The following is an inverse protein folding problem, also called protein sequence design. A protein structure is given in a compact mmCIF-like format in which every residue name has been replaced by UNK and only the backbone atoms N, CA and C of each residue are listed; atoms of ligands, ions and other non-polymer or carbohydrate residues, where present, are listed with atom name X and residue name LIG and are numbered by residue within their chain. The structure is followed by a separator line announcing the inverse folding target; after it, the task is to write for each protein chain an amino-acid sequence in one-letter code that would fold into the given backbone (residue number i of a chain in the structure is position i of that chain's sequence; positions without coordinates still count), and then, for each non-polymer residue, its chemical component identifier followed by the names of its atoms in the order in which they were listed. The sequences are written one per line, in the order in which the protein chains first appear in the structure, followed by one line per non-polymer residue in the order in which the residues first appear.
data_IF_105223394797
#
_entry.id   IF_105223394797
#
_cell.length_a   1.000
_cell.length_b   1.000
_cell.length_c   1.000
_cell.angle_alpha   90.00
_cell.angle_beta   90.00
_cell.angle_gamma   90.00
#
_symmetry.space_group_name_H-M   'P 1'
#
loop_
_entity.id
_entity.type
_entity.pdbx_description
1 polymer ?
#
# COMPACT_ATOMS: atom_id res chain seq x y z
N UNK A 1 -12.39 -0.58 -2.78
CA UNK A 1 -13.75 -0.59 -3.79
C UNK A 1 -14.20 -1.29 -3.94
N UNK A 2 -13.98 -2.60 -4.00
CA UNK A 2 -14.63 -4.13 -3.86
C UNK A 2 -15.46 -4.13 -2.91
N UNK A 3 -15.04 -3.82 -1.14
CA UNK A 3 -16.00 -3.66 -0.16
C UNK A 3 -16.86 -3.06 -0.17
N UNK A 4 -17.17 -1.91 -0.60
CA UNK A 4 -17.81 -0.77 -0.48
C UNK A 4 -19.20 -1.32 -0.70
N UNK A 5 -19.81 -1.80 -2.01
CA UNK A 5 -21.17 -2.48 -2.23
C UNK A 5 -21.47 -3.59 -1.12
N UNK A 6 -20.58 -4.40 -0.92
CA UNK A 6 -20.96 -5.42 0.03
C UNK A 6 -21.13 -4.99 1.15
N UNK A 7 -20.45 -4.10 2.15
CA UNK A 7 -20.75 -3.76 3.62
C UNK A 7 -22.26 -2.37 2.94
N UNK A 8 -22.11 -1.48 2.49
CA UNK A 8 -23.19 -1.19 1.56
C UNK A 8 -24.91 -1.98 2.02
N UNK A 9 -24.56 -3.03 0.91
CA UNK A 9 -25.41 -4.31 0.63
C UNK A 9 -26.53 -4.49 2.39
N UNK A 10 -24.78 -4.45 2.97
CA UNK A 10 -25.02 -5.37 4.76
C UNK A 10 -25.82 -3.75 5.81
N UNK A 11 -25.25 -2.98 5.47
CA UNK A 11 -25.83 -1.56 6.03
C UNK A 11 -27.36 -1.60 5.58
N UNK A 12 -28.09 -1.81 4.44
CA UNK A 12 -28.80 -1.88 4.04
C UNK A 12 -30.09 -3.25 4.41
N UNK A 13 -29.24 -4.13 4.75
CA UNK A 13 -30.23 -5.31 4.54
C UNK A 13 -30.31 -5.30 6.38
N UNK A 14 -29.14 -5.13 7.04
CA UNK A 14 -29.41 -4.78 8.52
C UNK A 14 -29.94 -3.12 9.51
N UNK A 15 -30.32 -2.45 8.46
CA UNK A 15 -31.02 -1.14 8.98
C UNK A 15 -29.88 -0.38 9.62
N UNK A 16 -28.79 -0.17 9.08
CA UNK A 16 -27.90 0.11 10.08
C UNK A 16 -26.74 1.85 9.35
N UNK A 17 -26.67 2.43 10.18
CA UNK A 17 -26.22 3.79 9.14
C UNK A 17 -24.69 3.44 9.05
N UNK A 18 -24.75 3.64 7.40
CA UNK A 18 -23.47 3.49 6.82
C UNK A 18 -21.74 4.10 7.26
N UNK A 19 -22.28 5.44 7.93
CA UNK A 19 -20.96 6.22 8.76
C UNK A 19 -20.89 5.09 9.56
N UNK A 20 -21.15 4.79 10.04
CA UNK A 20 -20.73 3.67 11.17
C UNK A 20 -19.79 2.68 10.67
N UNK A 21 -19.86 2.18 9.93
CA UNK A 21 -19.10 1.45 8.90
C UNK A 21 -18.30 1.49 7.94
N UNK A 22 -18.47 2.63 7.27
CA UNK A 22 -17.22 3.18 6.12
C UNK A 22 -16.40 3.16 6.86
N UNK A 23 -16.13 4.23 7.62
CA UNK A 23 -15.08 4.77 8.58
C UNK A 23 -14.29 3.40 9.22
N UNK A 24 -14.68 2.84 9.87
CA UNK A 24 -14.16 1.17 10.18
C UNK A 24 -13.10 0.98 9.04
N UNK A 25 -14.10 0.14 7.97
CA UNK A 25 -13.79 0.05 6.81
C UNK A 25 -12.59 0.52 6.25
N UNK A 26 -12.53 1.59 5.95
CA UNK A 26 -11.65 2.87 5.40
C UNK A 26 -10.07 2.31 6.52
N UNK A 27 -10.56 2.02 7.61
CA UNK A 27 -9.16 2.05 8.84
C UNK A 27 -8.28 0.71 7.92
N UNK A 28 -9.69 -0.26 8.55
CA UNK A 28 -9.24 -1.59 7.90
C UNK A 28 -8.38 -1.84 6.78
N UNK A 29 -9.09 -1.22 5.55
CA UNK A 29 -8.13 -1.51 3.97
C UNK A 29 -6.73 -0.69 4.22
N UNK A 30 -7.08 0.45 5.27
CA UNK A 30 -5.45 0.94 5.22
C UNK A 30 -4.70 0.39 5.64
N UNK A 31 -4.84 -0.22 6.96
CA UNK A 31 -3.83 -1.11 7.90
C UNK A 31 -3.66 -2.71 7.67
N UNK A 32 -4.55 -3.44 6.75
CA UNK A 32 -4.42 -4.28 6.23
C UNK A 32 -3.57 -4.20 5.22
N UNK A 33 -3.71 -3.11 4.35
CA UNK A 33 -2.27 -2.93 3.22
C UNK A 33 -1.36 -2.64 3.46
N UNK A 34 -0.98 -2.46 4.61
CA UNK A 34 0.21 -2.39 5.10
C UNK A 34 1.05 -3.54 5.99
N UNK A 35 0.17 -4.37 5.43
CA UNK A 35 0.59 -6.42 6.07
C UNK A 35 1.66 -6.83 5.07
N UNK A 36 1.25 -6.74 3.43
CA UNK A 36 2.23 -7.42 2.37
C UNK A 36 2.50 -6.17 1.73
N UNK A 37 3.93 -6.99 0.53
CA UNK A 37 4.67 -5.73 0.00
C UNK A 37 3.42 -4.70 -1.06
N UNK A 38 2.36 -5.70 -1.59
CA UNK A 38 1.95 -5.58 -2.64
C UNK A 38 0.60 -4.74 -2.35
N UNK A 39 0.20 -4.78 -1.11
CA UNK A 39 -0.72 -4.53 -0.43
C UNK A 39 -0.83 -3.21 -0.53
N UNK A 40 -0.11 -1.70 -0.71
CA UNK A 40 -0.25 -0.84 -1.20
C UNK A 40 0.48 0.02 -1.82
N UNK A 41 0.46 0.60 -2.79
CA UNK A 41 1.84 1.22 -3.65
C UNK A 41 3.24 1.33 -2.82
N UNK A 42 2.78 2.32 -1.76
CA UNK A 42 4.13 2.91 -1.36
C UNK A 42 4.98 1.74 -0.83
N UNK A 43 4.63 0.55 -0.62
CA UNK A 43 5.40 -0.37 -0.39
C UNK A 43 6.34 -0.93 -1.44
N UNK A 44 6.06 -0.95 -2.60
CA UNK A 44 6.69 -1.28 -3.88
C UNK A 44 7.42 -0.64 -4.26
N UNK A 45 7.46 1.29 -4.00
CA UNK A 45 7.98 2.11 -4.00
C UNK A 45 9.22 1.92 -3.57
N UNK A 46 9.09 2.07 -2.08
CA UNK A 46 10.64 1.81 -1.20
C UNK A 46 11.25 0.52 -1.09
N UNK A 47 10.45 -0.91 -1.22
CA UNK A 47 11.25 -2.00 -1.90
C UNK A 47 12.25 -1.66 -3.16
N UNK A 48 11.44 -0.76 -4.47
CA UNK A 48 12.12 -0.95 -5.47
C UNK A 48 13.38 0.52 -5.57
N UNK A 49 13.22 1.08 -4.57
CA UNK A 49 14.31 2.11 -4.22
C UNK A 49 15.24 1.15 -3.39
N UNK A 50 15.26 0.46 -2.56
CA UNK A 50 16.24 -0.13 -2.16
C UNK A 50 17.05 -1.14 -3.32
N UNK A 51 16.21 -1.88 -4.30
CA UNK A 51 16.82 -2.46 -4.97
C UNK A 51 17.69 -1.71 -5.95
N UNK A 52 17.60 -0.66 -6.65
CA UNK A 52 17.81 0.47 -7.14
C UNK A 52 19.20 0.99 -6.55
N UNK A 53 19.47 0.87 -5.24
CA UNK A 53 20.75 1.58 -4.79
C UNK A 53 21.65 0.00 -3.95
N UNK A 54 21.04 -0.84 -4.65
CA UNK A 54 21.71 -2.42 -4.57
C UNK A 54 21.72 -2.94 -3.35
N UNK A 55 20.62 -2.72 -2.56
CA UNK A 55 20.31 -3.29 -1.37
C UNK A 55 18.94 -4.29 -1.97
N UNK A 56 18.98 -5.39 -0.94
CA UNK A 56 17.83 -6.43 -1.08
C UNK A 56 16.90 -5.85 -1.06
N UNK A 57 15.39 -5.94 -1.96
CA UNK A 57 14.41 -6.00 -1.25
C UNK A 57 13.26 -6.38 -0.55
N UNK A 58 12.76 -5.85 -0.48
CA UNK A 58 11.89 -6.59 0.97
C UNK A 58 11.14 -7.39 0.40
N UNK A 59 11.04 -8.62 1.41
CA UNK A 59 9.87 -9.82 1.07
C UNK A 59 8.05 -9.62 0.93
N UNK A 60 7.82 -10.33 0.38
CA UNK A 60 6.34 -10.41 0.71
C UNK A 60 5.36 -9.95 1.91
N UNK A 61 6.10 -10.55 2.95
CA UNK A 61 5.51 -10.28 4.13
C UNK A 61 6.39 -9.63 5.44
N UNK A 62 7.49 -9.39 5.03
CA UNK A 62 8.48 -8.34 5.82
C UNK A 62 7.94 -7.20 6.56
N UNK A 63 7.01 -6.45 5.38
CA UNK A 63 5.97 -5.52 5.81
C UNK A 63 4.88 -5.99 7.36
N UNK A 64 4.61 -7.20 7.38
CA UNK A 64 3.80 -7.66 8.78
C UNK A 64 4.70 -7.51 9.66
N UNK A 65 5.41 -7.30 10.04
CA UNK A 65 6.15 -7.11 11.46
C UNK A 65 5.94 -6.19 11.96
N UNK A 66 5.88 -5.08 11.02
CA UNK A 66 5.10 -3.39 11.73
C UNK A 66 3.55 -3.28 11.45
N UNK A 67 3.08 -4.20 10.26
CA UNK A 67 1.45 -4.00 10.00
C UNK A 67 0.42 -4.97 10.35
N UNK A 68 0.81 -5.65 10.57
CA UNK A 68 0.14 -7.01 11.69
C UNK A 68 -0.21 -5.93 13.61
N UNK A 69 1.20 -5.52 13.95
CA UNK A 69 0.92 -4.83 15.24
C UNK A 69 -0.42 -3.05 15.20
N UNK A 70 -0.03 -2.63 14.49
CA UNK A 70 -0.42 -1.03 13.43
C UNK A 70 -2.56 -2.12 13.14
N UNK A 71 -2.67 -2.89 12.54
CA UNK A 71 -3.60 -3.54 12.38
C UNK A 71 -4.40 -3.75 13.67
N UNK A 72 -3.71 -4.55 14.41
CA UNK A 72 -4.14 -4.99 15.88
C UNK A 72 -4.49 -3.85 16.27
N UNK A 73 -4.04 -2.38 16.68
CA UNK A 73 -3.74 -1.32 17.19
C UNK A 73 -5.43 -0.55 16.51
N UNK A 74 -5.41 -0.51 15.54
CA UNK A 74 -6.46 0.36 14.78
C UNK A 74 -7.92 -1.05 15.14
N UNK A 75 -7.90 -2.04 15.09
CA UNK A 75 -9.23 -2.92 15.81
C UNK A 75 -9.45 -2.43 17.05
N UNK A 76 -8.62 -2.52 17.62
CA UNK A 76 -8.90 -2.30 19.11
C UNK A 76 -9.09 -0.89 19.56
N UNK A 77 -8.34 -0.14 18.80
CA UNK A 77 -8.51 2.05 18.43
C UNK A 77 -10.39 2.11 18.17
N UNK A 78 -10.58 1.38 17.21
CA UNK A 78 -11.90 1.47 16.41
C UNK A 78 -12.90 0.51 17.71
N UNK A 79 -12.65 -0.35 18.23
CA UNK A 79 -13.36 -0.97 19.09
C UNK A 79 -13.60 -0.23 20.05
N UNK A 80 -12.70 0.40 21.03
CA UNK A 80 -12.80 1.21 22.17
C UNK A 80 -13.23 2.53 22.17
N UNK A 81 -12.63 3.20 21.00
CA UNK A 81 -12.87 4.40 20.87
C UNK A 81 -13.41 5.00 20.04
N UNK A 82 -13.83 4.43 19.00
CA UNK A 82 -14.12 4.99 17.55
C UNK A 82 -15.58 4.90 17.54
N UNK A 83 -16.04 3.27 17.73
CA UNK A 83 -17.48 3.32 17.62
C UNK A 83 -17.76 4.12 18.95
N UNK A 84 -17.46 5.13 19.44
CA UNK A 84 -18.14 6.65 20.63
C UNK A 84 -18.07 7.98 19.51
N UNK A 85 -17.15 8.07 18.56
CA UNK A 85 -16.74 9.08 17.81
C UNK A 85 -17.57 9.03 16.73
N UNK A 86 -17.75 7.92 16.18
CA UNK A 86 -18.99 7.82 14.89
C UNK A 86 -20.56 8.09 15.65
N UNK A 87 -20.48 9.70 14.35
CA UNK A 87 -21.55 9.96 14.32
C UNK A 87 -23.01 9.16 13.94
N UNK A 88 -24.12 9.13 15.02
CA UNK A 88 -25.69 8.46 14.60
C UNK A 88 -26.03 9.12 13.43
N UNK A 89 -26.03 8.59 11.80
CA UNK A 89 -26.67 9.56 11.07
C UNK A 89 -26.30 9.03 9.49
N UNK A 90 -27.42 8.87 8.35
CA UNK A 90 -27.73 8.77 7.26
C UNK A 90 -27.97 7.52 6.68
N UNK A 91 -29.19 7.63 6.53
CA UNK A 91 -29.80 6.23 4.87
C UNK A 91 -29.06 6.34 4.37
N UNK A 92 -28.93 4.80 3.95
CA UNK A 92 -28.24 4.69 2.61
C UNK A 92 -29.06 5.34 1.16
N UNK A 93 -28.43 6.12 0.45
CA UNK A 93 -29.03 6.77 -0.62
C UNK A 93 -29.67 5.91 -1.64
N UNK A 94 -31.23 5.75 -1.55
CA UNK A 94 -31.88 5.00 -2.39
C UNK A 94 -30.96 5.19 -4.18
N UNK A 95 -30.51 6.38 -4.24
CA UNK A 95 -30.02 6.47 -5.46
C UNK A 95 -28.13 5.19 -5.42
N UNK A 96 -27.77 5.08 -4.56
CA UNK A 96 -26.46 3.94 -4.61
C UNK A 96 -27.10 3.23 -4.58
N UNK A 97 -28.41 2.11 -3.98
CA UNK A 97 -28.74 1.23 -4.10
C UNK A 97 -29.43 1.28 -5.12
N UNK A 98 -29.96 1.50 -5.93
CA UNK A 98 -29.70 1.50 -7.93
C UNK A 98 -29.00 1.38 -8.26
N UNK A 99 -27.54 2.00 -7.89
CA UNK A 99 -26.13 1.43 -8.83
C UNK A 99 -25.90 0.15 -8.77
N UNK A 100 -25.80 0.01 -7.63
CA UNK A 100 -25.35 -1.33 -7.53
C UNK A 100 -26.34 -2.17 -8.04
N UNK A 101 -26.10 -2.45 -9.07
CA UNK A 101 -26.64 -3.18 -10.72
C UNK A 101 -25.90 -4.47 -10.18
N UNK A 102 -27.54 -5.33 -10.31
CA UNK A 102 -27.11 -6.72 -9.45
C UNK A 102 -25.53 -7.53 -10.32
N UNK A 103 -25.00 -7.73 -9.98
CA UNK A 103 -23.73 -8.51 -10.04
C UNK A 103 -23.68 -9.66 -10.61
N UNK A 104 -23.57 -9.67 -12.09
CA UNK A 104 -23.60 -10.73 -12.79
C UNK A 104 -23.23 -11.87 -11.98
N UNK A 105 -23.52 -12.21 -11.46
CA UNK A 105 -22.73 -13.60 -10.22
C UNK A 105 -22.40 -14.71 -11.44
N UNK A 106 -21.35 -14.44 -12.11
CA UNK A 106 -20.89 -15.63 -13.11
C UNK A 106 -19.70 -16.25 -11.95
N UNK A 107 -20.47 -16.79 -11.15
CA UNK A 107 -19.78 -18.13 -10.26
C UNK A 107 -18.57 -18.89 -10.62
N UNK A 108 -18.45 -19.32 -11.38
CA UNK A 108 -17.19 -20.06 -12.14
C UNK A 108 -16.13 -19.25 -12.23
N UNK A 109 -16.30 -17.80 -13.18
CA UNK A 109 -15.45 -17.11 -13.17
C UNK A 109 -14.61 -16.50 -11.86
N UNK A 110 -15.56 -16.08 -10.95
CA UNK A 110 -14.96 -15.93 -9.48
C UNK A 110 -14.18 -16.60 -8.90
N UNK A 111 -14.88 -17.81 -8.86
CA UNK A 111 -14.11 -19.05 -8.30
C UNK A 111 -12.68 -19.40 -8.98
N UNK A 112 -12.41 -19.31 -10.48
CA UNK A 112 -10.80 -19.25 -11.26
C UNK A 112 -10.66 -18.19 -10.85
N UNK A 113 -10.86 -16.97 -10.60
CA UNK A 113 -10.38 -15.41 -10.73
C UNK A 113 -9.72 -16.14 -9.19
N UNK A 114 -10.33 -16.08 -7.92
CA UNK A 114 -9.58 -15.97 -6.66
C UNK A 114 -8.79 -17.78 -6.39
N UNK A 115 -8.95 -18.58 -7.22
CA UNK A 115 -7.45 -19.64 -7.56
C UNK A 115 -6.61 -19.13 -8.13
N UNK A 116 -6.76 -18.32 -9.10
CA UNK A 116 -5.29 -17.96 -9.34
C UNK A 116 -4.80 -16.85 -8.93
N UNK A 117 -5.47 -15.62 -8.03
CA UNK A 117 -5.26 -15.15 -6.90
C UNK A 117 -4.23 -15.58 -5.39
N UNK A 118 -5.05 -16.63 -5.87
CA UNK A 118 -4.28 -17.47 -4.25
C UNK A 118 -3.07 -18.38 -4.71
N UNK A 119 -3.33 -18.85 -5.97
CA UNK A 119 -2.10 -19.59 -6.42
C UNK A 119 -1.13 -18.16 -6.57
N UNK A 120 -0.90 -16.94 -7.34
CA UNK A 120 -0.25 -15.93 -7.22
C UNK A 120 0.24 -15.68 -5.69
N UNK A 121 -0.01 -15.76 -4.82
CA UNK A 121 0.24 -15.14 -3.36
C UNK A 121 1.06 -16.35 -3.20
N UNK A 122 0.85 -17.46 -3.33
CA UNK A 122 1.41 -18.60 -2.50
C UNK A 122 3.34 -18.84 -3.00
N UNK A 123 3.03 -18.35 -5.05
CA UNK A 123 4.21 -18.31 -5.66
C UNK A 123 5.06 -17.35 -5.34
N UNK A 124 4.15 -15.76 -4.63
CA UNK A 124 4.96 -14.91 -4.35
C UNK A 124 5.96 -15.31 -2.70
N UNK A 125 5.03 -16.04 -2.02
CA UNK A 125 5.41 -16.49 -0.44
C UNK A 125 6.28 -17.41 -0.72
N UNK A 126 6.28 -18.18 -1.45
CA UNK A 126 7.57 -19.36 -1.35
C UNK A 126 8.92 -18.82 -1.94
N UNK A 127 8.66 -17.22 -2.73
CA UNK A 127 10.44 -16.87 -2.73
C UNK A 127 11.48 -17.36 -3.45
N UNK A 128 11.11 -18.10 -4.97
CA UNK A 128 11.01 -18.98 -5.70
C UNK A 128 12.65 -18.26 -6.12
N UNK A 129 14.13 -18.52 -6.17
CA UNK A 129 15.11 -17.66 -6.44
C UNK A 129 14.92 -17.87 -7.95
N UNK A 130 13.95 -18.62 -8.98
CA UNK A 130 13.99 -18.30 -10.47
C UNK A 130 12.51 -17.07 -10.89
N UNK A 131 11.46 -17.12 -9.83
CA UNK A 131 10.36 -16.29 -10.11
C UNK A 131 10.56 -15.01 -9.41
N UNK A 132 10.36 -13.89 -9.76
CA UNK A 132 10.33 -12.83 -9.03
C UNK A 132 9.41 -12.88 -8.93
N UNK A 133 8.94 -11.67 -7.78
CA UNK A 133 7.08 -11.18 -6.97
C UNK A 133 6.82 -10.47 -8.52
N UNK A 134 7.69 -9.67 -8.96
CA UNK A 134 6.82 -9.27 -10.28
C UNK A 134 6.43 -9.79 -11.42
N UNK A 135 7.01 -10.65 -11.89
CA UNK A 135 6.87 -12.21 -12.98
C UNK A 135 5.87 -12.76 -12.15
N UNK A 136 5.79 -13.22 -10.63
CA UNK A 136 4.50 -13.82 -10.53
C UNK A 136 2.78 -13.46 -11.05
N UNK A 137 3.36 -11.46 -10.61
CA UNK A 137 2.26 -11.16 -10.49
C UNK A 137 1.75 -10.62 -12.40
N UNK A 138 2.68 -10.60 -13.40
CA UNK A 138 2.70 -10.66 -14.65
C UNK A 138 2.11 -11.70 -14.83
N UNK A 139 2.63 -13.06 -14.40
CA UNK A 139 2.03 -14.26 -15.28
C UNK A 139 0.79 -14.21 -15.01
N UNK A 140 0.18 -13.80 -13.53
CA UNK A 140 -1.31 -13.84 -12.81
C UNK A 140 -2.15 -13.08 -13.50
N UNK A 141 -1.82 -12.34 -14.17
CA UNK A 141 -2.98 -11.14 -15.14
C UNK A 141 -3.07 -11.69 -16.26
N UNK A 142 -1.86 -12.16 -16.85
CA UNK A 142 -1.97 -12.92 -17.88
C UNK A 142 -2.90 -13.95 -17.83
N UNK A 143 -2.96 -14.88 -16.90
CA UNK A 143 -3.89 -15.89 -16.85
C UNK A 143 -5.11 -15.51 -16.28
N UNK A 144 -5.48 -14.54 -15.52
CA UNK A 144 -6.48 -13.77 -15.84
C UNK A 144 -6.98 -13.83 -17.04
N UNK A 145 -6.27 -12.87 -17.82
CA UNK A 145 -7.27 -12.34 -19.27
C UNK A 145 -7.17 -13.81 -20.16
N UNK A 146 -6.17 -14.34 -20.44
CA UNK A 146 -6.30 -15.39 -20.84
C UNK A 146 -7.73 -17.20 -20.42
N UNK A 147 -7.51 -16.75 -18.98
CA UNK A 147 -9.34 -17.50 -18.60
C UNK A 147 -10.48 -17.12 -18.95
N UNK A 148 -10.28 -15.56 -19.76
CA UNK A 148 -11.69 -14.80 -19.51
C UNK A 148 -12.05 -14.58 -18.61
N UNK A 149 -11.69 -14.74 -17.49
CA UNK A 149 -11.85 -13.66 -16.38
C UNK A 149 -11.93 -12.09 -16.23
N UNK A 150 -11.14 -11.53 -17.24
CA UNK A 150 -10.86 -10.10 -17.39
C UNK A 150 -10.74 -9.96 -19.01
N UNK A 151 -11.49 -9.15 -19.27
CA UNK A 151 -11.42 -8.40 -20.47
C UNK A 151 -10.13 -7.70 -20.78
N UNK A 152 -9.61 -8.07 -21.73
CA UNK A 152 -8.05 -7.27 -22.32
C UNK A 152 -8.33 -5.05 -21.79
N UNK A 153 -9.64 -4.76 -22.05
CA UNK A 153 -9.81 -3.56 -22.01
C UNK A 153 -10.40 -3.22 -20.21
N UNK A 154 -10.51 -4.44 -19.52
CA UNK A 154 -10.26 -4.50 -18.27
C UNK A 154 -9.66 -4.50 -17.49
N UNK A 155 -8.58 -5.37 -17.99
CA UNK A 155 -7.24 -5.87 -17.49
C UNK A 155 -6.25 -4.04 -17.62
N UNK A 156 -6.53 -3.52 -18.52
CA UNK A 156 -5.27 -1.59 -19.10
C UNK A 156 -6.35 -1.04 -18.32
N UNK A 157 -7.34 -0.95 -17.71
CA UNK A 157 -8.17 -0.09 -17.15
C UNK A 157 -8.14 0.01 -15.71
N UNK A 158 -7.69 -1.08 -15.30
CA UNK A 158 -7.06 -1.67 -13.94
C UNK A 158 -5.48 -1.21 -13.70
N UNK A 159 -5.08 -0.76 -14.67
CA UNK A 159 -3.43 -0.55 -14.21
C UNK A 159 -3.55 1.25 -13.45
N UNK A 160 -2.61 0.82 -12.71
CA UNK A 160 -2.57 2.54 -12.15
C UNK A 160 -1.43 3.62 -12.53
N UNK A 161 -2.08 3.65 -13.92
CA UNK A 161 -0.55 4.42 -14.83
C UNK A 161 -0.01 5.50 -14.06
N UNK A 162 -1.00 6.41 -12.80
CA UNK A 162 -0.37 7.30 -12.15
C UNK A 162 0.92 7.12 -11.28
N UNK A 163 0.80 5.97 -10.73
CA UNK A 163 1.82 5.17 -10.14
C UNK A 163 2.82 4.61 -10.80
N UNK A 164 2.86 4.57 -11.97
CA UNK A 164 3.80 3.61 -13.05
C UNK A 164 4.66 4.38 -13.33
N UNK A 165 3.71 5.81 -13.89
CA UNK A 165 4.96 7.20 -14.48
C UNK A 165 5.62 8.11 -13.02
N UNK A 166 4.84 7.64 -11.87
CA UNK A 166 5.74 8.53 -10.39
C UNK A 166 6.93 7.70 -10.62
N UNK A 167 6.20 6.51 -10.18
CA UNK A 167 7.46 5.49 -10.25
C UNK A 167 8.90 6.17 -11.40
N UNK A 168 8.71 6.51 -12.59
CA UNK A 168 9.55 6.36 -13.33
C UNK A 168 9.75 7.35 -14.00
N UNK A 169 9.33 8.37 -13.03
CA UNK A 169 10.11 9.90 -12.77
C UNK A 169 10.67 10.23 -11.85
N UNK A 170 10.72 9.52 -10.68
CA UNK A 170 11.36 9.58 -9.41
C UNK A 170 12.55 8.70 -9.55
N UNK A 171 13.01 7.70 -10.25
CA UNK A 171 14.18 6.94 -10.27
C UNK A 171 15.53 7.87 -10.66
N UNK A 172 15.47 8.88 -11.61
CA UNK A 172 16.25 9.67 -12.44
C UNK A 172 16.28 10.64 -11.37
N UNK A 173 15.50 11.18 -10.41
CA UNK A 173 15.53 12.49 -9.52
C UNK A 173 16.44 11.48 -8.38
N UNK A 174 16.06 10.47 -8.07
CA UNK A 174 17.11 9.75 -6.72
C UNK A 174 18.53 9.31 -7.20
N UNK A 175 18.19 8.55 -8.33
CA UNK A 175 19.93 9.09 -9.23
C UNK A 175 20.47 10.47 -9.59
N UNK A 176 20.16 11.38 -9.41
CA UNK A 176 20.65 12.83 -9.54
C UNK A 176 20.58 13.12 -7.67
N UNK A 177 20.13 12.69 -6.96
CA UNK A 177 20.47 13.34 -5.86
C UNK A 177 21.58 12.25 -5.14
N UNK A 178 21.53 10.98 -5.64
CA UNK A 178 23.03 10.42 -4.95
C UNK A 178 24.18 10.94 -5.52
N UNK A 179 23.80 11.00 -7.52
CA UNK A 179 25.07 11.12 -8.11
C UNK A 179 25.95 12.91 -8.12
N UNK A 180 24.71 13.64 -7.49
CA UNK A 180 25.20 15.55 -6.81
C UNK A 180 25.91 15.34 -5.90
N UNK A 181 25.61 14.24 -4.81
CA UNK A 181 25.82 13.94 -3.33
C UNK A 181 24.52 15.13 -2.43
N UNK A 182 23.63 15.36 -3.50
CA UNK A 182 22.61 16.12 -2.42
C UNK A 182 22.14 15.58 -1.40
N UNK A 183 21.73 14.15 -1.63
CA UNK A 183 21.49 12.76 -0.60
C UNK A 183 22.09 12.94 0.89
N UNK A 184 23.57 13.11 0.19
CA UNK A 184 24.89 13.01 1.29
C UNK A 184 24.97 14.54 2.43
N UNK A 185 24.75 15.60 1.61
CA UNK A 185 24.56 17.03 2.32
C UNK A 185 23.14 17.12 3.04
N UNK A 186 22.00 16.36 2.35
CA UNK A 186 20.51 16.22 3.38
C UNK A 186 20.59 15.52 4.53
N UNK A 187 21.85 14.39 4.23
CA UNK A 187 21.68 13.16 5.71
C UNK A 187 22.57 13.81 6.43
N UNK A 188 23.97 14.74 5.79
CA UNK A 188 24.95 15.66 7.10
C UNK A 188 23.58 16.70 8.21
N UNK A 189 23.35 17.12 7.22
CA UNK A 189 22.18 18.22 8.21
C UNK A 189 21.31 17.38 8.98
N UNK A 190 20.68 16.59 8.78
CA UNK A 190 19.62 15.79 9.41
C UNK A 190 20.57 15.04 10.47
N UNK A 191 21.83 14.88 10.26
CA UNK A 191 22.62 14.49 11.45
C UNK A 191 23.17 15.17 12.30
N UNK A 192 23.81 16.43 12.17
CA UNK A 192 24.12 17.40 12.44
C UNK A 192 22.91 18.36 13.43
N UNK A 193 21.76 18.36 12.74
CA UNK A 193 20.23 18.79 13.57
C UNK A 193 19.92 17.89 14.69
N UNK A 194 20.49 16.90 14.55
CA UNK A 194 20.45 15.74 16.19
C UNK A 194 21.46 15.61 16.83
N UNK A 195 22.59 15.82 16.37
CA UNK A 195 23.50 15.75 17.40
C UNK A 195 23.94 14.62 17.20
N UNK A 196 24.08 13.79 18.71
CA UNK A 196 24.86 12.06 18.47
C UNK A 196 23.51 11.22 18.31
N UNK A 197 22.99 11.23 17.07
CA UNK A 197 22.00 10.62 16.59
C UNK A 197 21.47 8.65 16.67
N UNK A 198 20.73 8.51 17.49
CA UNK A 198 20.56 7.08 17.77
C UNK A 198 19.87 6.54 16.40
N UNK A 199 19.75 5.97 16.20
CA UNK A 199 18.65 4.83 14.93
C UNK A 199 17.81 5.52 15.15
N UNK A 200 16.92 4.90 16.27
CA UNK A 200 15.23 5.89 16.80
C UNK A 200 14.98 7.14 16.16
N UNK A 201 15.74 7.85 16.77
CA UNK A 201 15.90 9.04 16.40
C UNK A 201 15.91 9.56 14.85
N UNK A 202 16.38 9.19 14.40
CA UNK A 202 16.44 9.05 12.78
C UNK A 202 15.10 8.62 12.12
N UNK A 203 15.08 7.33 12.96
CA UNK A 203 13.46 6.98 12.08
C UNK A 203 12.06 7.51 12.54
N UNK A 204 12.31 8.26 13.78
CA UNK A 204 11.25 9.33 14.50
C UNK A 204 11.22 10.42 13.45
N UNK A 205 12.51 10.79 13.21
CA UNK A 205 12.06 12.12 12.49
C UNK A 205 11.67 12.02 10.98
N UNK A 206 12.19 10.42 10.11
CA UNK A 206 11.72 10.33 8.76
C UNK A 206 10.61 10.24 9.09
N UNK A 207 9.66 9.22 9.79
CA UNK A 207 8.67 9.14 10.16
C UNK A 207 7.51 10.35 10.24
N UNK A 208 7.99 11.50 10.91
CA UNK A 208 7.56 12.80 11.15
C UNK A 208 7.30 13.77 10.22
N UNK A 209 8.67 13.49 9.31
CA UNK A 209 8.57 14.43 7.97
C UNK A 209 7.67 13.46 6.55
N UNK A 210 7.67 12.37 7.00
CA UNK A 210 6.73 11.63 5.92
C UNK A 210 5.38 11.86 6.39
N UNK A 211 5.02 11.81 7.73
CA UNK A 211 3.51 12.09 8.23
C UNK A 211 3.01 13.37 7.33
N UNK A 212 4.13 14.23 7.73
CA UNK A 212 3.62 15.74 7.62
C UNK A 212 3.47 16.31 6.23
N UNK A 213 4.58 15.29 5.13
CA UNK A 213 4.02 15.76 3.54
C UNK A 213 3.10 14.80 3.14
N UNK A 214 2.85 13.41 3.58
CA UNK A 214 1.68 13.21 2.91
C UNK A 214 0.01 13.81 3.31
N UNK A 215 -0.04 14.77 4.57
CA UNK A 215 -1.08 15.63 4.40
C UNK A 215 -0.99 16.78 2.94
N UNK A 216 -0.03 16.70 2.38
CA UNK A 216 0.00 17.72 0.72
C UNK A 216 0.54 16.91 -0.51
N UNK A 217 0.74 16.13 0.00
CA UNK A 217 1.11 15.02 -1.53
C UNK A 217 0.31 13.50 -1.19
N UNK A 218 0.22 12.95 -2.72
CA UNK A 218 0.07 11.53 -2.01
C UNK A 218 1.10 10.40 -1.10
N UNK A 219 0.15 9.37 -0.97
CA UNK A 219 1.28 8.81 -0.04
C UNK A 219 2.11 8.52 -1.06
N UNK A 220 2.35 7.68 -2.14
CA UNK A 220 3.11 7.15 -3.16
C UNK A 220 4.12 7.79 -3.62
N UNK A 221 3.74 9.38 -3.88
CA UNK A 221 4.44 10.62 -3.96
C UNK A 221 5.24 10.69 -2.41
N UNK A 222 4.87 10.99 -1.40
CA UNK A 222 5.86 11.07 -0.12
C UNK A 222 6.72 9.53 -0.03
N UNK A 223 6.41 8.22 -0.14
CA UNK A 223 6.99 7.49 -0.41
C UNK A 223 8.21 7.45 -1.55
N UNK A 224 7.82 7.53 -2.78
CA UNK A 224 8.94 8.16 -3.01
C UNK A 224 9.98 9.22 -3.52
N UNK A 225 9.64 9.83 -2.83
CA UNK A 225 10.57 11.56 -2.38
C UNK A 225 11.34 10.93 -1.37
N UNK A 226 10.99 10.07 0.18
CA UNK A 226 11.75 10.36 1.27
C UNK A 226 12.21 8.68 0.95
N UNK A 227 11.94 7.86 0.93
CA UNK A 227 12.51 6.76 0.38
C UNK A 227 14.91 6.76 -0.37
N UNK A 228 14.87 7.25 -1.08
CA UNK A 228 16.10 7.75 -1.22
C UNK A 228 17.00 7.98 -0.20
N UNK A 229 16.11 9.64 0.27
CA UNK A 229 16.86 10.21 1.08
C UNK A 229 17.34 9.52 2.52
N UNK A 230 16.02 8.57 3.03
CA UNK A 230 16.34 7.49 4.27
C UNK A 230 16.75 6.22 4.02
N UNK A 231 17.14 5.95 2.43
CA UNK A 231 18.13 4.76 2.84
C UNK A 231 19.70 5.37 2.96
N UNK A 232 19.86 6.55 1.83
CA UNK A 232 21.34 7.28 2.29
C UNK A 232 21.38 7.87 3.59
N UNK A 233 20.56 8.36 4.90
CA UNK A 233 20.58 8.61 5.62
C UNK A 233 20.98 7.45 6.94
N UNK A 234 20.50 6.24 6.54
CA UNK A 234 20.56 5.11 7.49
C UNK A 234 22.19 4.60 6.96
N UNK A 235 22.68 4.63 5.89
CA UNK A 235 24.21 4.10 5.32
C UNK A 235 25.01 5.02 5.43
N UNK A 236 24.56 6.41 5.83
CA UNK A 236 25.79 6.79 6.48
C UNK A 236 25.94 6.55 8.29
N UNK A 237 24.99 6.22 8.85
CA UNK A 237 24.88 6.16 10.33
C UNK A 237 25.31 4.85 10.97
N UNK A 238 25.44 3.50 10.14
CA UNK A 238 25.74 2.57 9.50
C UNK A 238 27.54 2.23 9.40
N UNK A 239 27.83 3.15 8.86
CA UNK A 239 29.35 3.07 7.95
C UNK A 239 30.59 3.50 8.80
N UNK A 240 29.75 4.43 9.81
CA UNK A 240 31.23 5.04 11.06
C UNK A 240 30.84 4.71 12.45
#
# INVERSE_FOLDING_TARGET
ACLLPVVMGICAAAKMAPSRQLLPLAYAVCSGGMISLVGTPPNIIVSGALSNFGYRPFGFFEFAWVGVPLTVLTILYMYLAGRRLLPEGGEVPEKFLAELDPMQHNVPKQVIAGCILLGCIIVMCLDLQKITIEMAAVIGALVCVLTGCLTEKQAYHSIEWSTIFLFAGMMPVSHALYNTGAAELLARWILEALGTPSPLAITMLLFAVTALLTQFMSNSASAALIAPIGIVTVSYTHLT
#
